data_IF_821456707959
#
_entry.id   IF_821456707959
#
_cell.length_a   1.000
_cell.length_b   1.000
_cell.length_c   1.000
_cell.angle_alpha   90.00
_cell.angle_beta   90.00
_cell.angle_gamma   90.00
#
_symmetry.space_group_name_H-M   'P 1'
#
loop_
_entity.id
_entity.type
_entity.pdbx_description
1 polymer ?
#
# COMPACT_ATOMS: atom_id res chain seq x y z
N UNK A 1 -18.15 -23.89 -33.62
CA UNK A 1 -18.61 -24.30 -32.18
C UNK A 1 -16.42 -24.51 -32.04
N UNK A 2 -15.93 -23.32 -31.56
CA UNK A 2 -14.65 -23.34 -31.36
C UNK A 2 -14.33 -21.97 -30.80
N UNK A 3 -13.10 -21.85 -29.73
CA UNK A 3 -12.49 -20.92 -29.37
C UNK A 3 -13.02 -20.18 -28.04
N UNK A 4 -13.35 -20.65 -26.82
CA UNK A 4 -13.28 -20.16 -25.93
C UNK A 4 -11.90 -19.79 -25.26
N UNK A 5 -11.25 -18.83 -25.45
CA UNK A 5 -9.97 -18.12 -25.27
C UNK A 5 -9.67 -18.29 -24.02
N UNK A 6 -8.50 -19.18 -23.87
CA UNK A 6 -7.86 -19.53 -22.45
C UNK A 6 -7.16 -17.96 -21.69
N UNK A 7 -7.51 -17.34 -21.97
CA UNK A 7 -7.05 -15.89 -21.35
C UNK A 7 -7.74 -15.29 -20.27
N UNK A 8 -8.52 -15.78 -19.49
CA UNK A 8 -9.75 -15.39 -18.69
C UNK A 8 -9.15 -16.18 -17.10
N UNK A 9 -8.11 -17.08 -17.26
CA UNK A 9 -7.23 -17.93 -15.95
C UNK A 9 -6.79 -16.91 -15.19
N UNK A 10 -7.25 -16.09 -13.95
CA UNK A 10 -6.78 -15.75 -13.14
C UNK A 10 -5.60 -16.83 -12.73
N UNK A 11 -3.93 -16.29 -12.87
CA UNK A 11 -3.34 -16.60 -12.97
C UNK A 11 -2.35 -17.20 -11.16
N UNK A 12 -2.14 -18.89 -10.94
CA UNK A 12 -2.59 -19.20 -9.87
C UNK A 12 -0.99 -18.19 -8.95
N UNK A 13 -0.94 -18.07 -7.53
CA UNK A 13 -0.78 -17.34 -6.78
C UNK A 13 0.83 -18.15 -6.53
N UNK A 14 2.09 -17.63 -6.83
CA UNK A 14 3.37 -18.17 -6.57
C UNK A 14 3.08 -18.17 -4.76
N UNK A 15 3.56 -19.17 -4.80
CA UNK A 15 4.10 -19.26 -3.59
C UNK A 15 5.51 -19.45 -2.63
N UNK A 16 5.04 -18.06 -1.93
CA UNK A 16 5.88 -17.59 -1.02
C UNK A 16 6.97 -18.13 -0.49
N UNK A 17 8.27 -17.83 -0.71
CA UNK A 17 9.26 -18.87 -0.40
C UNK A 17 8.92 -18.70 1.68
N UNK A 18 9.03 -19.81 1.96
CA UNK A 18 8.19 -20.00 3.26
C UNK A 18 9.84 -19.26 4.01
N UNK A 19 9.86 -18.33 4.81
CA UNK A 19 10.80 -17.57 5.48
C UNK A 19 11.26 -18.88 6.58
N UNK A 20 12.36 -18.95 6.63
CA UNK A 20 12.31 -19.72 7.84
C UNK A 20 11.97 -19.36 9.31
N UNK A 21 11.46 -20.77 9.71
CA UNK A 21 10.87 -20.02 11.19
C UNK A 21 11.79 -19.37 11.90
N UNK A 22 11.24 -18.59 11.81
CA UNK A 22 12.29 -17.26 12.86
C UNK A 22 12.21 -18.00 14.56
N UNK A 23 12.69 -18.79 15.39
CA UNK A 23 13.11 -18.67 16.69
C UNK A 23 13.10 -17.72 17.05
N UNK A 24 12.55 -17.35 18.03
CA UNK A 24 12.62 -16.19 19.03
C UNK A 24 13.80 -15.63 19.51
N UNK A 25 14.15 -14.18 18.87
CA UNK A 25 14.98 -12.98 19.31
C UNK A 25 15.87 -12.43 18.80
N UNK A 26 16.00 -11.62 18.22
CA UNK A 26 15.51 -9.97 18.94
C UNK A 26 14.06 -9.52 18.74
N UNK A 27 13.72 -8.56 19.38
CA UNK A 27 11.94 -8.07 18.87
C UNK A 27 12.25 -8.23 17.13
N UNK A 28 11.13 -8.94 16.53
CA UNK A 28 11.25 -8.84 14.77
C UNK A 28 10.26 -7.43 14.17
N UNK A 29 12.08 -7.37 13.43
CA UNK A 29 11.37 -5.74 12.76
C UNK A 29 10.10 -6.02 11.87
N UNK A 30 9.40 -5.18 12.04
CA UNK A 30 7.40 -5.14 10.85
C UNK A 30 8.80 -4.50 9.66
N UNK A 31 8.12 -5.08 8.79
CA UNK A 31 8.15 -5.25 7.12
C UNK A 31 7.35 -3.92 7.14
N UNK A 32 7.39 -3.11 6.28
CA UNK A 32 6.92 -2.09 5.39
C UNK A 32 7.09 -1.97 3.38
N UNK A 33 5.94 -2.33 3.15
CA UNK A 33 6.17 -2.35 1.69
C UNK A 33 5.32 -1.13 0.85
N UNK A 34 5.67 -0.11 0.40
CA UNK A 34 5.51 0.89 0.00
C UNK A 34 4.97 0.25 -1.73
N UNK A 35 3.39 0.81 -1.81
CA UNK A 35 2.85 0.24 -3.23
C UNK A 35 2.87 1.50 -3.55
N UNK A 36 3.21 1.52 -5.13
CA UNK A 36 2.85 3.11 -6.25
C UNK A 36 2.49 2.89 -7.17
N UNK A 37 2.03 3.44 -7.97
CA UNK A 37 1.98 3.23 -10.17
C UNK A 37 0.75 4.14 -9.90
N UNK A 38 0.95 4.51 -11.25
CA UNK A 38 -0.13 5.94 -11.81
C UNK A 38 -1.48 5.54 -11.37
N UNK A 39 -2.24 7.14 -11.28
CA UNK A 39 -3.73 6.97 -11.16
C UNK A 39 -4.55 5.99 -12.09
N UNK A 40 -5.34 5.09 -11.36
CA UNK A 40 -5.92 4.13 -12.45
C UNK A 40 -5.17 2.74 -12.75
N UNK A 41 -4.00 2.59 -11.96
CA UNK A 41 -3.43 1.37 -12.69
C UNK A 41 -3.59 0.17 -11.41
N UNK A 42 -4.88 0.25 -10.97
CA UNK A 42 -5.31 -0.75 -9.93
C UNK A 42 -5.25 -0.99 -8.46
N UNK A 43 -3.90 -0.16 -7.83
CA UNK A 43 -3.87 0.02 -6.87
C UNK A 43 -4.78 -0.25 -5.45
N UNK A 44 -6.03 0.48 -5.96
CA UNK A 44 -6.99 0.57 -4.96
C UNK A 44 -8.03 -1.17 -5.09
N UNK A 45 -7.75 -1.74 -6.16
CA UNK A 45 -8.46 -2.83 -6.68
C UNK A 45 -7.82 -3.86 -5.47
N UNK A 46 -6.02 -3.97 -5.71
CA UNK A 46 -5.11 -4.67 -4.71
C UNK A 46 -5.71 -4.41 -3.41
N UNK A 47 -5.46 -2.87 -2.57
CA UNK A 47 -5.68 -3.10 -1.60
C UNK A 47 -6.85 -3.59 -0.70
N UNK A 48 -8.15 -3.33 -1.75
CA UNK A 48 -8.83 -3.97 -1.25
C UNK A 48 -9.53 -5.46 -0.78
N UNK A 49 -8.44 -6.24 -2.28
CA UNK A 49 -8.25 -7.74 -1.57
C UNK A 49 -7.77 -7.72 -0.09
N UNK A 50 -6.47 -6.99 -0.23
CA UNK A 50 -6.09 -7.30 1.41
C UNK A 50 -7.10 -7.23 2.32
N UNK A 51 -7.87 -5.65 2.45
CA UNK A 51 -8.07 -5.48 3.47
C UNK A 51 -9.45 -6.24 3.78
N UNK A 52 -9.98 -6.98 2.86
CA UNK A 52 -11.45 -7.58 2.90
C UNK A 52 -11.09 -9.89 3.27
N UNK A 53 -10.10 -9.97 2.53
CA UNK A 53 -9.64 -11.33 2.25
C UNK A 53 -9.42 -11.94 3.37
N UNK A 54 -9.17 -13.36 3.79
CA UNK A 54 -8.50 -13.77 4.66
C UNK A 54 -7.23 -14.84 4.21
N UNK A 55 -6.62 -14.57 4.73
CA UNK A 55 -4.83 -14.51 4.32
C UNK A 55 -3.96 -14.31 5.20
N UNK A 56 -4.42 -15.09 6.55
CA UNK A 56 -4.04 -15.31 7.92
C UNK A 56 -2.65 -14.18 8.57
N UNK A 57 -2.69 -13.01 7.56
CA UNK A 57 -1.57 -12.03 8.48
C UNK A 57 -2.72 -10.84 8.43
N UNK A 58 -2.03 -10.29 10.04
CA UNK A 58 -2.90 -8.63 10.33
C UNK A 58 -1.97 -7.82 9.74
N UNK A 59 -2.76 -7.36 8.45
CA UNK A 59 -1.69 -6.35 7.90
C UNK A 59 -2.32 -4.75 8.43
N UNK A 60 -1.38 -3.78 8.70
CA UNK A 60 -1.87 -2.31 8.88
C UNK A 60 -1.55 -1.45 7.56
N UNK A 61 -2.59 -1.29 6.83
CA UNK A 61 -2.87 -0.40 5.46
C UNK A 61 -2.62 1.07 5.64
N UNK A 62 -1.50 1.85 5.77
CA UNK A 62 -1.78 3.67 5.14
C UNK A 62 -2.13 4.17 4.01
N UNK A 63 -3.52 4.98 3.82
CA UNK A 63 -3.96 5.17 2.53
C UNK A 63 -3.42 6.79 2.86
N UNK A 64 -2.09 7.28 1.58
CA UNK A 64 -2.11 8.88 1.54
C UNK A 64 -3.29 9.31 0.18
N UNK A 65 -4.03 10.19 0.79
CA UNK A 65 -4.64 11.38 0.71
C UNK A 65 -4.15 12.49 0.18
N UNK A 66 -3.34 12.61 -0.95
CA UNK A 66 -3.01 13.64 -2.29
C UNK A 66 -4.02 13.41 -2.90
N UNK A 67 -4.96 14.07 -3.62
CA UNK A 67 -5.75 14.67 -4.78
C UNK A 67 -7.41 14.21 -4.87
N UNK A 68 -7.78 15.47 -5.23
CA UNK A 68 -9.62 15.95 -4.84
C UNK A 68 -10.36 14.91 -6.08
N UNK A 69 -10.42 13.60 -5.55
CA UNK A 69 -10.99 12.70 -6.68
C UNK A 69 -10.92 11.13 -5.56
N UNK A 70 -12.14 10.77 -5.12
CA UNK A 70 -12.65 9.70 -4.61
C UNK A 70 -11.31 9.34 -3.43
N UNK A 71 -11.53 9.37 -2.63
CA UNK A 71 -12.35 7.95 -1.31
C UNK A 71 -12.72 7.05 -2.93
N UNK A 72 -12.16 5.86 -2.39
CA UNK A 72 -12.46 4.14 -2.78
C UNK A 72 -13.95 4.54 -1.96
N UNK A 73 -15.08 4.26 -2.81
CA UNK A 73 -16.56 4.67 -2.08
C UNK A 73 -16.93 4.23 -0.66
N UNK A 74 -16.41 5.01 0.67
CA UNK A 74 -16.41 4.23 1.83
C UNK A 74 -15.42 3.06 2.05
N UNK A 75 -14.79 3.14 3.38
CA UNK A 75 -15.78 2.56 4.23
C UNK A 75 -17.24 1.74 3.54
N UNK A 76 -16.83 0.92 2.25
CA UNK A 76 -18.12 0.08 2.05
C UNK A 76 -18.57 -0.85 2.50
N UNK A 77 -18.87 -0.65 3.80
CA UNK A 77 -19.92 -1.48 4.65
C UNK A 77 -19.96 -1.37 6.02
N UNK A 78 -18.95 -0.08 6.46
CA UNK A 78 -18.25 -0.02 7.90
C UNK A 78 -18.29 0.94 8.16
N UNK A 79 -19.43 1.88 9.14
CA UNK A 79 -19.54 3.09 9.49
C UNK A 79 -20.25 3.94 9.28
N UNK A 80 -21.68 4.23 9.06
CA UNK A 80 -22.00 6.05 8.92
C UNK A 80 -21.89 6.80 9.89
N UNK A 81 -20.63 7.74 9.22
CA UNK A 81 -20.82 9.37 9.95
C UNK A 81 -19.90 9.96 9.39
N UNK A 82 -19.77 11.14 8.60
CA UNK A 82 -18.63 11.66 7.95
C UNK A 82 -17.93 12.40 9.01
N UNK A 83 -17.58 11.89 9.66
CA UNK A 83 -16.47 13.03 10.29
C UNK A 83 -14.81 12.11 9.98
N UNK A 84 -13.85 13.30 9.69
CA UNK A 84 -13.06 12.87 9.07
C UNK A 84 -11.75 11.96 10.65
N UNK A 85 -11.31 11.17 9.82
CA UNK A 85 -11.32 9.93 10.66
C UNK A 85 -9.40 9.68 10.87
N UNK A 86 -8.48 10.30 11.69
CA UNK A 86 -7.96 10.15 12.12
C UNK A 86 -7.70 8.03 13.06
N UNK A 87 -8.92 8.34 13.30
CA UNK A 87 -8.85 6.38 13.73
C UNK A 87 -8.48 5.43 13.18
N UNK A 88 -7.99 5.05 13.73
CA UNK A 88 -7.37 3.43 12.89
C UNK A 88 -8.79 2.48 12.87
N UNK A 89 -9.09 1.97 12.06
CA UNK A 89 -10.40 0.82 11.70
C UNK A 89 -9.61 0.04 11.67
N UNK A 90 -10.37 -1.33 12.62
CA UNK A 90 -10.24 -3.15 12.92
C UNK A 90 -10.77 -3.55 12.01
N UNK A 91 -10.32 -4.45 11.30
CA UNK A 91 -11.34 -5.19 10.03
C UNK A 91 -11.42 -6.18 10.33
N UNK A 92 -12.32 -6.63 10.06
CA UNK A 92 -13.07 -8.52 10.35
C UNK A 92 -11.78 -9.69 10.19
N UNK A 93 -10.90 -8.88 9.44
CA UNK A 93 -9.84 -9.85 8.79
C UNK A 93 -8.53 -10.34 9.73
N UNK A 94 -8.60 -8.87 10.82
CA UNK A 94 -7.64 -8.61 12.04
C UNK A 94 -6.67 -7.31 11.11
N UNK A 95 -6.94 -6.57 9.63
CA UNK A 95 -6.09 -5.85 9.37
C UNK A 95 -6.61 -4.64 9.53
N UNK A 96 -5.81 -3.60 10.34
CA UNK A 96 -6.02 -2.28 10.21
C UNK A 96 -5.23 -1.31 9.15
N UNK A 97 -6.60 -0.12 9.23
CA UNK A 97 -6.81 0.89 8.31
C UNK A 97 -6.85 2.53 8.30
N UNK A 98 -5.86 3.08 7.93
CA UNK A 98 -6.25 4.58 8.12
C UNK A 98 -5.79 5.40 6.61
N UNK A 99 -6.61 6.62 6.69
CA UNK A 99 -6.47 7.29 5.90
C UNK A 99 -5.64 8.93 6.24
N UNK A 100 -4.63 8.81 5.99
CA UNK A 100 -3.71 10.31 6.34
C UNK A 100 -3.39 11.30 5.13
N UNK A 101 -3.92 12.65 5.82
CA UNK A 101 -3.39 13.55 4.78
C UNK A 101 -2.06 14.33 4.61
N UNK A 102 -1.28 13.94 6.09
CA UNK A 102 -0.26 14.46 6.20
C UNK A 102 1.00 13.51 6.14
N UNK A 103 2.23 13.51 6.51
CA UNK A 103 3.50 12.73 6.23
C UNK A 103 3.37 10.91 6.67
N UNK A 104 3.34 10.17 5.58
CA UNK A 104 3.34 8.63 5.93
C UNK A 104 4.53 8.15 7.12
N UNK A 105 5.32 9.05 7.55
CA UNK A 105 5.91 8.64 8.68
C UNK A 105 5.22 8.83 9.33
N UNK A 106 4.59 10.25 9.97
CA UNK A 106 4.00 9.79 11.29
C UNK A 106 2.81 9.21 11.65
N UNK A 107 2.29 8.76 10.34
CA UNK A 107 1.22 7.74 9.77
C UNK A 107 1.69 6.15 10.79
N UNK A 108 3.33 5.62 10.69
CA UNK A 108 4.32 4.75 10.71
C UNK A 108 4.16 4.95 12.04
N UNK A 109 4.77 6.00 12.61
CA UNK A 109 5.38 6.53 14.44
C UNK A 109 3.25 6.56 14.77
N UNK A 110 2.97 6.48 14.53
CA UNK A 110 1.56 6.63 15.77
C UNK A 110 1.00 5.21 15.49
N UNK A 111 1.30 4.61 14.25
CA UNK A 111 1.01 3.04 13.80
C UNK A 111 1.81 2.18 14.80
N UNK A 112 3.19 2.23 15.21
CA UNK A 112 3.68 1.65 16.12
C UNK A 112 3.48 1.59 17.73
N UNK A 113 2.66 2.70 17.55
CA UNK A 113 2.79 3.09 19.22
C UNK A 113 1.11 1.53 19.55
N UNK A 114 0.92 0.96 18.17
CA UNK A 114 -0.07 -0.05 18.39
C UNK A 114 0.64 -1.60 17.84
N UNK A 115 1.97 -1.64 18.21
CA UNK A 115 2.89 -2.87 18.33
C UNK A 115 2.38 -4.01 18.53
N UNK A 116 2.15 -5.38 17.78
CA UNK A 116 1.59 -5.99 18.38
C UNK A 116 0.41 -6.47 17.94
N UNK A 117 -0.39 -5.81 17.63
CA UNK A 117 -1.79 -5.79 16.57
C UNK A 117 -1.87 -6.08 15.58
N UNK A 118 -0.75 -5.95 14.61
CA UNK A 118 -0.41 -5.97 13.01
C UNK A 118 0.82 -6.71 12.99
N UNK A 119 1.17 -7.67 12.02
CA UNK A 119 2.82 -8.07 11.36
C UNK A 119 3.14 -7.57 10.48
N UNK A 120 2.82 -6.90 9.76
CA UNK A 120 3.34 -6.12 8.30
C UNK A 120 2.26 -4.91 8.01
N UNK A 121 3.23 -3.71 7.94
CA UNK A 121 2.86 -2.33 7.47
C UNK A 121 2.68 -2.37 5.81
N UNK A 122 1.75 -2.04 5.22
CA UNK A 122 1.48 -1.56 3.80
C UNK A 122 1.20 0.16 3.73
N UNK A 123 2.21 0.58 3.10
CA UNK A 123 1.50 2.27 2.72
C UNK A 123 1.42 2.74 1.40
N UNK A 124 0.40 3.07 1.23
CA UNK A 124 -0.18 3.44 -0.51
C UNK A 124 0.27 4.77 -0.37
N UNK A 125 1.24 4.81 -1.33
CA UNK A 125 1.74 6.16 -1.85
C UNK A 125 0.36 6.63 -3.30
N UNK A 126 0.15 7.76 -3.35
CA UNK A 126 -0.77 8.72 -4.41
C UNK A 126 0.06 8.41 -5.61
N UNK A 127 -1.07 8.18 -7.11
CA UNK A 127 -0.45 7.87 -8.50
C UNK A 127 0.87 8.73 -8.88
N UNK A 128 1.30 10.13 -8.40
CA UNK A 128 1.67 10.98 -8.97
C UNK A 128 2.97 11.49 -7.08
N UNK A 129 2.95 10.39 -6.20
CA UNK A 129 3.96 10.81 -5.33
C UNK A 129 4.77 9.64 -5.55
N UNK A 130 6.14 10.35 -5.41
CA UNK A 130 7.59 9.57 -5.57
C UNK A 130 7.99 9.06 -4.63
N UNK A 131 7.71 7.62 -4.71
CA UNK A 131 8.78 6.48 -2.87
C UNK A 131 9.85 7.32 -2.58
N UNK A 132 10.71 7.90 -3.30
CA UNK A 132 11.98 7.67 -2.69
C UNK A 132 12.44 8.87 -1.43
N UNK A 133 11.71 9.72 -1.34
CA UNK A 133 11.95 10.15 -0.25
C UNK A 133 11.36 9.28 1.04
N UNK A 134 10.59 8.60 0.99
CA UNK A 134 9.65 7.99 2.09
C UNK A 134 10.70 6.53 2.30
N UNK A 135 10.89 6.01 1.13
CA UNK A 135 12.09 4.99 1.58
C UNK A 135 13.64 5.30 1.87
N UNK A 136 13.98 6.84 1.66
CA UNK A 136 15.52 6.95 2.40
C UNK A 136 15.03 7.32 3.84
N UNK A 137 14.32 7.42 4.48
CA UNK A 137 13.19 7.36 5.87
C UNK A 137 14.08 6.34 6.37
N UNK A 138 13.69 4.78 5.67
CA UNK A 138 14.18 3.94 6.88
C UNK A 138 15.35 3.42 6.82
N UNK A 139 16.55 4.51 6.07
CA UNK A 139 17.98 4.06 6.31
C UNK A 139 18.44 5.70 7.15
N UNK A 140 17.55 6.35 6.92
CA UNK A 140 18.23 7.90 7.54
C UNK A 140 17.79 7.68 9.27
N UNK A 141 16.64 7.51 9.52
CA UNK A 141 16.20 7.19 10.75
C UNK A 141 16.64 6.14 11.64
N UNK A 142 17.37 6.39 12.01
CA UNK A 142 17.79 4.72 13.34
C UNK A 142 16.97 4.11 14.30
N UNK A 143 16.19 5.40 14.76
CA UNK A 143 14.86 4.78 15.86
C UNK A 143 14.20 3.98 15.38
N UNK A 144 12.99 4.23 13.44
CA UNK A 144 12.24 3.71 12.84
C UNK A 144 13.20 2.58 12.44
N UNK A 145 14.67 2.50 11.72
CA UNK A 145 15.53 1.64 11.45
C UNK A 145 15.57 0.13 12.38
N UNK A 146 15.43 1.12 13.35
CA UNK A 146 15.39 -0.46 14.98
C UNK A 146 14.06 -1.02 14.60
N UNK A 147 12.99 -0.66 14.70
CA UNK A 147 11.50 -1.50 14.85
C UNK A 147 10.96 -2.01 13.96
N UNK A 148 11.82 -1.50 12.41
CA UNK A 148 10.45 -1.49 11.39
C UNK A 148 11.99 -1.56 10.06
N UNK A 149 11.34 -2.02 8.89
CA UNK A 149 12.37 -2.01 7.61
C UNK A 149 11.54 -2.08 6.45
N UNK A 150 12.14 -1.46 5.61
CA UNK A 150 11.68 -1.33 4.08
C UNK A 150 11.49 -2.56 3.48
N UNK A 151 10.43 -3.28 3.70
CA UNK A 151 10.59 -4.78 2.79
C UNK A 151 10.37 -4.48 1.10
N UNK A 152 9.86 -3.70 0.83
CA UNK A 152 9.94 -3.84 -0.71
C UNK A 152 8.95 -2.51 -1.48
N UNK A 153 9.21 -2.12 -2.77
CA UNK A 153 8.29 -0.87 -3.38
C UNK A 153 7.92 -1.76 -4.57
N UNK A 154 6.54 -1.53 -4.11
CA UNK A 154 6.20 -2.40 -5.28
C UNK A 154 5.09 -1.44 -6.17
N UNK A 155 5.56 -1.24 -7.74
CA UNK A 155 4.84 -0.32 -8.53
C UNK A 155 3.90 -1.44 -9.51
N UNK A 156 2.13 -1.10 -9.29
CA UNK A 156 1.40 -1.61 -10.12
C UNK A 156 1.19 -0.79 -11.56
N UNK A 157 1.09 -1.36 -12.30
CA UNK A 157 1.24 -0.75 -13.82
C UNK A 157 0.14 -1.67 -14.63
N UNK A 158 -0.92 -0.44 -15.47
CA UNK A 158 -1.81 -0.54 -16.17
C UNK A 158 -1.03 -1.09 -17.54
N UNK A 159 -1.71 -2.55 -17.66
CA UNK A 159 -1.06 -2.94 -18.88
C UNK A 159 -1.40 -2.72 -20.57
N UNK A 160 -2.75 -2.20 -20.51
CA UNK A 160 -3.17 -1.09 -21.51
C UNK A 160 -2.29 -0.09 -21.72
N UNK A 161 -2.53 0.96 -20.81
CA UNK A 161 -1.89 2.34 -20.58
C UNK A 161 -0.90 2.57 -19.93
N UNK A 162 0.00 1.74 -18.99
CA UNK A 162 1.35 2.10 -18.88
C UNK A 162 2.33 2.96 -19.58
N UNK A 163 2.13 2.07 -20.58
CA UNK A 163 3.54 2.81 -21.78
C UNK A 163 3.13 3.90 -21.96
N UNK A 164 2.02 4.19 -22.43
CA UNK A 164 1.49 5.39 -22.89
C UNK A 164 1.61 6.45 -21.69
N UNK A 165 1.54 6.26 -20.18
CA UNK A 165 1.71 7.03 -19.11
C UNK A 165 3.32 7.44 -19.29
N UNK A 166 4.27 6.30 -19.48
CA UNK A 166 5.72 6.50 -19.31
C UNK A 166 5.90 7.13 -20.75
N UNK A 167 5.71 7.16 -21.86
CA UNK A 167 5.82 7.84 -22.95
C UNK A 167 5.54 9.51 -22.68
N UNK A 168 4.10 9.79 -21.86
CA UNK A 168 3.26 10.55 -22.40
C UNK A 168 4.49 12.22 -21.51
N UNK A 169 4.61 12.85 -23.19
CA UNK A 169 5.36 14.50 -22.70
C UNK A 169 3.89 15.33 -22.60
N UNK A 170 4.49 16.05 -20.73
CA UNK A 170 3.70 16.73 -20.45
C UNK A 170 4.40 18.32 -20.84
N UNK A 171 3.45 19.36 -21.10
CA UNK A 171 3.69 20.66 -21.08
C UNK A 171 4.69 21.16 -19.93
N UNK A 172 6.27 22.18 -20.46
CA UNK A 172 6.50 22.39 -19.50
C UNK A 172 5.97 23.35 -18.40
N UNK A 173 6.68 23.01 -16.98
CA UNK A 173 5.78 23.32 -15.62
C UNK A 173 4.77 22.53 -15.31
N UNK A 174 4.18 21.23 -16.05
CA UNK A 174 3.19 20.38 -15.12
C UNK A 174 4.28 19.44 -14.73
N UNK A 175 3.59 18.84 -13.72
CA UNK A 175 4.45 17.69 -12.92
C UNK A 175 4.06 16.26 -14.11
N UNK A 176 5.13 15.58 -14.63
CA UNK A 176 5.27 14.58 -15.24
C UNK A 176 5.01 13.51 -14.67
N UNK A 177 4.49 12.64 -14.28
CA UNK A 177 4.26 11.09 -13.32
C UNK A 177 5.31 10.35 -13.80
N UNK A 178 5.83 10.44 -15.21
CA UNK A 178 6.50 8.96 -15.83
C UNK A 178 8.38 9.88 -15.40
N UNK A 179 8.84 11.21 -15.69
CA UNK A 179 9.16 11.67 -16.08
C UNK A 179 10.03 12.96 -15.11
N UNK A 180 10.68 12.29 -14.38
CA UNK A 180 11.93 12.92 -13.32
C UNK A 180 13.41 13.82 -14.15
#
# INVERSE_FOLDING_TARGET
MSDVSSDDECPDLIPVPVRPEVNDEPACKIPVTIITGFLGAGKTTLLNYILTEQHEKKIAVILNEFGAGSAVEQSMSIGQSGELYEEWLELRNGCLCCSVKDNGVQAIENLMKKRGKFDYILLETTGLADPGPIASIFWLDDELGSEIYLDGIITVIDAKFGLQHIKEEKPEGILNEAVR
#
